data_IF_031624966697
#
_entry.id   IF_031624966697
#
_cell.length_a   1.000
_cell.length_b   1.000
_cell.length_c   1.000
_cell.angle_alpha   90.00
_cell.angle_beta   90.00
_cell.angle_gamma   90.00
#
_symmetry.space_group_name_H-M   'P 1'
#
loop_
_entity.id
_entity.type
_entity.pdbx_description
1 polymer ?
#
# COMPACT_ATOMS: atom_id res chain seq x y z
N UNK A 1 -9.54 1.95 17.41
CA UNK A 1 -7.92 2.69 17.22
C UNK A 1 -8.30 3.61 16.07
N UNK A 2 -7.55 4.96 16.16
CA UNK A 2 -8.48 6.24 15.18
C UNK A 2 -6.75 5.66 14.18
N UNK A 3 -7.00 4.57 13.76
CA UNK A 3 -5.81 4.75 12.23
C UNK A 3 -6.36 4.21 11.06
N UNK A 4 -6.48 4.67 9.98
CA UNK A 4 -6.85 4.09 8.41
C UNK A 4 -5.48 3.03 8.04
N UNK A 5 -6.53 2.02 7.42
CA UNK A 5 -5.92 1.02 6.97
C UNK A 5 -5.21 0.93 5.35
N UNK A 6 -3.96 0.82 5.22
CA UNK A 6 -3.75 0.65 3.76
C UNK A 6 -2.98 -0.73 3.40
N UNK A 7 -3.72 -1.14 2.39
CA UNK A 7 -3.01 -2.45 1.44
C UNK A 7 -2.72 -2.51 0.72
N UNK A 8 -1.27 -2.49 0.68
CA UNK A 8 -0.47 -2.60 -0.67
C UNK A 8 -0.55 -3.81 -1.42
N UNK A 9 -1.37 -3.79 -2.44
CA UNK A 9 -2.12 -5.08 -3.52
C UNK A 9 -2.09 -4.16 -4.98
N UNK A 10 -2.07 -5.08 -5.78
CA UNK A 10 -2.10 -4.75 -7.30
C UNK A 10 -3.55 -5.31 -7.73
N UNK A 11 -4.80 -4.55 -7.37
CA UNK A 11 -6.10 -4.73 -7.88
C UNK A 11 -6.68 -3.72 -8.57
N UNK A 12 -7.47 -3.62 -9.14
CA UNK A 12 -8.21 -2.34 -10.06
C UNK A 12 -8.87 -1.52 -9.51
N UNK A 13 -8.83 -1.06 -8.08
CA UNK A 13 -9.22 -0.47 -7.34
C UNK A 13 -8.49 0.39 -6.49
N UNK A 14 -6.54 -0.13 -6.75
CA UNK A 14 -5.46 0.34 -6.03
C UNK A 14 -5.43 1.82 -6.49
N UNK A 15 -5.00 2.84 -5.69
CA UNK A 15 -4.85 3.93 -5.84
C UNK A 15 -3.28 4.56 -5.77
N UNK A 16 -2.57 5.19 -6.58
CA UNK A 16 -1.31 5.54 -5.95
C UNK A 16 -1.01 5.58 -4.87
N UNK A 17 0.61 5.27 -4.42
CA UNK A 17 0.87 5.83 -3.13
C UNK A 17 1.13 7.12 -2.87
N UNK A 18 1.35 7.78 -4.13
CA UNK A 18 1.37 9.38 -3.96
C UNK A 18 0.18 9.51 -3.81
N UNK A 19 -1.30 9.07 -3.55
CA UNK A 19 -2.38 10.19 -3.59
C UNK A 19 -3.03 11.22 -2.56
N UNK A 20 -3.24 12.32 -2.87
CA UNK A 20 -3.43 13.22 -1.18
C UNK A 20 -4.33 13.08 -0.47
N UNK A 21 -5.35 12.38 -0.81
CA UNK A 21 -6.14 11.59 0.46
C UNK A 21 -4.94 10.56 1.46
N UNK A 22 -4.11 9.67 0.96
CA UNK A 22 -3.48 9.21 1.97
C UNK A 22 -2.43 10.04 2.70
N UNK A 23 -1.74 11.34 2.06
CA UNK A 23 -1.12 12.15 2.92
C UNK A 23 -1.27 12.69 3.80
N UNK A 24 -2.94 12.95 3.43
CA UNK A 24 -3.85 13.85 4.32
C UNK A 24 -3.76 13.02 5.66
N UNK A 25 -3.78 11.80 5.45
CA UNK A 25 -4.45 10.94 6.91
C UNK A 25 -3.11 11.12 7.97
N UNK A 26 -4.11 11.23 8.89
CA UNK A 26 -3.52 11.49 10.26
C UNK A 26 -2.34 10.56 10.88
N UNK A 27 -3.05 9.35 10.55
CA UNK A 27 -2.57 7.95 11.61
C UNK A 27 -2.90 6.38 9.94
N UNK A 28 -1.80 6.24 9.67
CA UNK A 28 -2.18 5.23 8.66
C UNK A 28 -1.61 4.01 9.16
N UNK A 29 -2.04 2.40 9.13
CA UNK A 29 -1.87 1.35 9.21
C UNK A 29 -1.18 0.70 8.15
N UNK A 30 -0.10 0.75 7.60
CA UNK A 30 0.44 -0.01 6.12
C UNK A 30 0.39 -1.58 6.50
N UNK A 31 -0.37 -2.30 5.53
CA UNK A 31 -0.37 -3.82 5.55
C UNK A 31 0.00 -4.16 4.03
N UNK A 32 1.44 -5.31 4.78
CA UNK A 32 2.26 -5.40 3.35
C UNK A 32 1.70 -6.92 3.31
N UNK A 33 1.87 -7.84 2.64
CA UNK A 33 1.68 -9.09 2.10
C UNK A 33 3.11 -9.91 2.53
N UNK A 34 2.90 -10.97 2.03
CA UNK A 34 4.04 -12.09 2.24
C UNK A 34 4.47 -11.85 0.61
N UNK A 35 5.80 -12.42 0.43
CA UNK A 35 6.66 -12.95 -0.90
C UNK A 35 6.04 -13.84 -1.30
N UNK A 36 5.29 -14.27 -2.85
CA UNK A 36 4.69 -14.87 -3.97
C UNK A 36 3.20 -14.72 -3.58
N UNK A 37 2.70 -14.67 -2.16
CA UNK A 37 1.28 -14.75 -1.83
C UNK A 37 0.56 -13.55 -2.06
N UNK A 38 1.50 -12.53 -1.55
CA UNK A 38 0.68 -11.23 -1.14
C UNK A 38 -0.17 -10.98 -0.26
N UNK A 39 -1.66 -10.30 -0.20
CA UNK A 39 -2.48 -10.25 0.63
C UNK A 39 -3.55 -11.08 0.71
N UNK A 40 -3.72 -11.66 1.44
CA UNK A 40 -5.43 -12.52 1.81
C UNK A 40 -6.72 -11.61 1.18
N UNK A 41 -7.10 -12.19 0.32
CA UNK A 41 -8.16 -11.15 -0.66
C UNK A 41 -9.44 -10.12 0.93
N UNK A 42 -9.35 -11.01 1.59
CA UNK A 42 -10.75 -10.38 3.21
C UNK A 42 -9.66 -9.30 3.34
N UNK A 43 -8.15 -9.18 3.88
CA UNK A 43 -7.34 -8.44 3.96
C UNK A 43 -7.36 -6.88 3.30
N UNK A 44 -7.23 -7.18 2.18
CA UNK A 44 -7.59 -6.02 0.55
C UNK A 44 -8.68 -5.35 0.56
N UNK A 45 -9.92 -6.30 0.95
CA UNK A 45 -11.73 -6.12 1.20
C UNK A 45 -11.52 -5.25 2.08
N UNK A 46 -11.27 -5.46 3.46
CA UNK A 46 -11.31 -4.79 4.65
C UNK A 46 -10.74 -4.25 4.83
N UNK A 47 -9.67 -3.14 4.40
CA UNK A 47 -8.76 -2.38 4.00
C UNK A 47 -9.57 -1.10 4.01
N UNK A 48 -8.84 -0.12 4.16
CA UNK A 48 -9.85 1.24 4.46
C UNK A 48 -9.31 1.73 2.92
N UNK A 49 -7.54 1.65 2.28
CA UNK A 49 -7.26 1.66 1.31
C UNK A 49 -6.58 0.68 0.52
N UNK A 50 -6.69 0.37 -0.49
CA UNK A 50 -6.25 -0.33 -1.37
C UNK A 50 -5.30 0.34 -2.25
N UNK A 51 -3.91 0.54 -1.76
CA UNK A 51 -2.55 0.91 -2.57
C UNK A 51 -1.58 0.65 -3.36
N UNK A 52 -1.28 1.11 -4.65
CA UNK A 52 0.05 0.36 -5.13
C UNK A 52 1.33 1.33 -5.30
N UNK A 53 2.20 0.89 -5.40
CA UNK A 53 3.54 1.66 -6.53
C UNK A 53 3.11 1.94 -7.91
N UNK A 54 3.26 2.74 -8.49
CA UNK A 54 3.55 2.83 -9.92
C UNK A 54 4.46 2.51 -10.30
N UNK A 55 4.41 1.31 -11.13
CA UNK A 55 5.34 0.26 -11.85
C UNK A 55 5.98 1.16 -13.16
N UNK A 56 7.32 1.18 -13.46
CA UNK A 56 6.97 1.24 -15.06
C UNK A 56 8.07 -0.27 -16.01
N UNK A 57 7.54 -0.34 -17.36
CA UNK A 57 7.43 -1.37 -18.17
C UNK A 57 7.63 -2.77 -17.37
N UNK A 58 7.88 -3.98 -17.73
CA UNK A 58 7.14 -5.35 -17.42
C UNK A 58 7.07 -5.84 -16.10
N UNK A 59 7.25 -5.34 -15.18
CA UNK A 59 7.60 -5.39 -13.72
C UNK A 59 6.04 -5.14 -12.45
N UNK A 60 5.42 -6.09 -12.44
CA UNK A 60 4.19 -6.00 -11.52
C UNK A 60 4.50 -5.12 -10.43
N UNK A 61 5.67 -6.04 -9.71
CA UNK A 61 5.68 -5.62 -7.56
C UNK A 61 7.26 -5.63 -7.47
N UNK A 62 7.43 -5.01 -6.46
CA UNK A 62 8.91 -5.18 -5.53
C UNK A 62 8.55 -5.82 -5.45
N UNK A 63 10.12 -6.37 -4.18
CA UNK A 63 9.78 -7.26 -3.26
C UNK A 63 9.30 -6.67 -1.72
N UNK A 64 8.72 -7.37 -1.27
CA UNK A 64 7.82 -6.84 0.55
C UNK A 64 9.06 -6.12 1.04
N UNK A 65 10.74 -5.98 1.22
CA UNK A 65 11.31 -5.27 2.00
C UNK A 65 11.80 -4.28 1.34
N UNK A 66 11.18 -3.79 0.07
CA UNK A 66 11.71 -2.53 -1.32
C UNK A 66 10.76 -1.85 -1.15
N UNK A 67 9.29 -2.70 -1.20
CA UNK A 67 8.41 -2.26 -1.26
C UNK A 67 7.51 -1.61 -0.04
N UNK A 68 7.87 -2.31 1.50
CA UNK A 68 8.03 -1.33 2.65
C UNK A 68 8.80 -0.04 2.29
N UNK A 69 9.97 -0.36 2.26
CA UNK A 69 10.86 0.75 2.32
C UNK A 69 10.19 1.64 1.56
N UNK A 70 9.77 1.93 0.33
CA UNK A 70 8.77 3.05 -0.36
C UNK A 70 7.95 3.22 0.17
N UNK A 71 7.11 2.75 0.88
CA UNK A 71 5.70 3.36 1.53
C UNK A 71 5.90 3.95 2.62
N UNK A 72 6.98 3.19 3.20
CA UNK A 72 7.27 4.39 4.62
C UNK A 72 8.07 5.64 4.30
N UNK A 73 8.89 5.65 3.38
CA UNK A 73 9.54 6.97 2.52
C UNK A 73 8.37 7.56 2.56
N UNK A 74 7.52 7.44 1.33
CA UNK A 74 6.29 8.52 1.06
C UNK A 74 5.41 8.81 1.90
N UNK A 75 4.77 7.80 2.79
CA UNK A 75 3.76 8.15 3.27
C UNK A 75 4.06 8.83 4.73
N UNK A 76 5.81 8.98 4.99
CA UNK A 76 6.19 9.63 6.37
C UNK A 76 5.31 11.26 6.08
N UNK A 77 4.94 11.26 8.06
CA UNK A 77 5.08 12.90 8.00
C UNK A 77 6.32 13.56 7.64
N UNK A 78 5.77 14.77 6.51
CA UNK A 78 6.51 16.05 6.75
C UNK A 78 6.18 16.69 7.31
#
# INVERSE_FOLDING_TARGET
MGFRTVAMALTDRSVPIDAPQLIQEPRLAIIMGTEGDGLPREVITEADYVVRIPMHHQVDSLNVAAASAVAFWELRKR
#
